data_IF_555601977699
#
_entry.id   IF_555601977699
#
_cell.length_a   1.000
_cell.length_b   1.000
_cell.length_c   1.000
_cell.angle_alpha   90.00
_cell.angle_beta   90.00
_cell.angle_gamma   90.00
#
_symmetry.space_group_name_H-M   'P 1'
#
loop_
_entity.id
_entity.type
_entity.pdbx_description
1 polymer ?
#
# COMPACT_ATOMS: atom_id res chain seq x y z
N UNK A 1 -28.18 18.65 -0.58
CA UNK A 1 -26.74 18.96 0.83
C UNK A 1 -25.94 18.23 1.40
N UNK A 2 -24.64 17.86 1.40
CA UNK A 2 -23.97 17.42 1.60
C UNK A 2 -24.14 17.78 3.27
N UNK A 3 -24.30 16.60 4.18
CA UNK A 3 -24.72 16.85 5.28
C UNK A 3 -23.20 17.24 5.96
N UNK A 4 -22.78 18.41 7.24
CA UNK A 4 -21.29 18.35 7.57
C UNK A 4 -20.64 17.30 7.73
N UNK A 5 -19.26 16.85 7.54
CA UNK A 5 -18.43 15.41 7.77
C UNK A 5 -18.61 14.64 8.86
N UNK A 6 -19.16 15.88 10.15
CA UNK A 6 -18.51 15.69 11.22
C UNK A 6 -20.25 15.81 12.15
N UNK A 7 -21.35 15.59 11.25
CA UNK A 7 -22.59 15.16 11.62
C UNK A 7 -22.96 13.86 11.67
N UNK A 8 -22.19 13.20 10.41
CA UNK A 8 -22.31 11.85 10.10
C UNK A 8 -21.08 10.98 10.95
N UNK A 9 -19.82 11.64 10.88
CA UNK A 9 -18.51 10.86 11.62
C UNK A 9 -18.26 12.05 12.86
N UNK A 10 -17.43 11.22 13.39
CA UNK A 10 -16.91 12.31 14.76
C UNK A 10 -15.69 12.52 14.56
N UNK A 11 -15.52 13.88 14.47
CA UNK A 11 -14.51 14.97 14.24
C UNK A 11 -13.98 15.31 15.81
N UNK A 12 -12.52 14.90 15.64
CA UNK A 12 -11.80 15.17 17.03
C UNK A 12 -10.54 15.39 16.79
N UNK A 13 -10.15 17.14 17.16
CA UNK A 13 -8.68 17.28 17.01
C UNK A 13 -7.92 17.18 15.92
N UNK A 14 -8.02 17.39 14.88
CA UNK A 14 -8.19 17.20 13.61
C UNK A 14 -7.84 15.83 13.01
N UNK A 15 -8.43 15.06 13.83
CA UNK A 15 -9.23 13.46 13.25
C UNK A 15 -10.37 13.13 12.67
N UNK A 16 -10.52 12.60 12.30
CA UNK A 16 -12.09 12.17 11.28
C UNK A 16 -12.41 10.84 11.61
N UNK A 17 -13.10 10.46 12.34
CA UNK A 17 -13.45 9.04 12.30
C UNK A 17 -14.93 8.67 11.73
N UNK A 18 -15.16 8.14 10.73
CA UNK A 18 -16.18 7.75 9.48
C UNK A 18 -16.24 5.89 9.77
N UNK A 19 -16.05 5.20 10.73
CA UNK A 19 -16.31 3.78 10.94
C UNK A 19 -17.87 3.03 10.70
N UNK A 20 -17.84 2.69 9.69
CA UNK A 20 -19.35 2.01 9.30
C UNK A 20 -20.72 2.68 9.84
N UNK A 21 -20.24 3.99 8.96
CA UNK A 21 -21.77 4.85 9.35
C UNK A 21 -23.15 4.44 8.79
N UNK A 22 -23.79 5.12 9.64
CA UNK A 22 -25.42 4.49 9.01
C UNK A 22 -25.60 6.57 8.79
N UNK A 23 -26.26 6.72 7.65
CA UNK A 23 -26.55 5.86 6.14
C UNK A 23 -25.55 5.31 5.82
N UNK A 24 -24.79 4.21 5.05
CA UNK A 24 -23.67 4.25 4.27
C UNK A 24 -22.96 5.00 3.78
N UNK A 25 -21.85 5.68 3.80
CA UNK A 25 -20.95 6.09 3.13
C UNK A 25 -20.53 5.03 1.76
N UNK A 26 -20.79 6.04 0.32
CA UNK A 26 -20.06 5.64 -0.90
C UNK A 26 -19.00 6.52 -1.33
N UNK A 27 -18.98 7.70 -0.83
CA UNK A 27 -17.87 8.62 -1.27
C UNK A 27 -17.11 9.03 -0.08
N UNK A 28 -15.58 9.65 -0.32
CA UNK A 28 -15.13 10.00 0.62
C UNK A 28 -15.97 11.77 0.92
N UNK A 29 -16.38 12.39 2.42
CA UNK A 29 -17.12 13.43 2.35
C UNK A 29 -16.02 14.56 2.38
N UNK A 30 -16.64 15.61 2.43
CA UNK A 30 -16.30 16.67 2.76
C UNK A 30 -15.38 17.11 3.94
N UNK A 31 -14.13 16.89 3.57
CA UNK A 31 -13.25 17.16 5.16
C UNK A 31 -12.83 18.26 5.70
N UNK A 32 -12.84 18.70 6.68
CA UNK A 32 -12.29 19.99 7.72
C UNK A 32 -10.73 20.07 7.03
N UNK A 33 -10.33 21.19 7.05
CA UNK A 33 -9.03 21.38 6.48
C UNK A 33 -7.77 21.00 7.05
N UNK A 34 -7.95 21.09 8.44
CA UNK A 34 -7.15 20.77 9.06
C UNK A 34 -7.01 19.64 9.63
N UNK A 35 -7.86 18.36 8.82
CA UNK A 35 -7.78 17.12 9.25
C UNK A 35 -6.00 16.23 8.62
N UNK A 36 -5.60 15.94 9.77
CA UNK A 36 -4.61 15.32 10.00
C UNK A 36 -4.77 14.16 9.84
N UNK A 37 -5.82 12.89 10.57
CA UNK A 37 -5.87 11.66 10.42
C UNK A 37 -7.75 10.83 9.98
N UNK A 38 -7.60 10.69 8.81
CA UNK A 38 -8.95 10.16 8.23
C UNK A 38 -8.98 8.63 9.10
N UNK A 39 -9.96 8.15 9.22
CA UNK A 39 -10.25 6.36 9.70
C UNK A 39 -11.79 6.57 9.16
N UNK A 40 -12.03 6.16 7.76
CA UNK A 40 -13.08 5.70 7.17
C UNK A 40 -13.60 4.43 6.58
N UNK A 41 -13.28 3.46 7.72
CA UNK A 41 -13.33 1.87 7.51
C UNK A 41 -14.76 1.11 7.61
N UNK A 42 -14.69 0.42 6.83
CA UNK A 42 -15.72 -0.50 6.55
C UNK A 42 -17.07 0.01 6.30
N UNK A 43 -16.91 0.78 4.84
CA UNK A 43 -18.38 1.51 4.41
C UNK A 43 -18.01 0.62 2.78
N UNK A 44 -19.00 1.66 2.18
CA UNK A 44 -19.28 1.16 0.99
C UNK A 44 -18.84 2.33 -0.53
N UNK A 45 -17.63 2.93 -0.17
CA UNK A 45 -17.08 3.53 -0.89
C UNK A 45 -16.30 3.18 -2.28
N UNK A 46 -16.85 3.62 -3.36
CA UNK A 46 -15.97 2.68 -4.38
C UNK A 46 -14.98 3.31 -5.30
N UNK A 47 -14.55 4.49 -4.80
CA UNK A 47 -14.13 5.62 -6.20
C UNK A 47 -13.34 6.71 -5.00
N UNK A 48 -11.95 6.87 -5.29
CA UNK A 48 -11.15 8.01 -4.78
C UNK A 48 -10.97 8.98 -6.07
N UNK A 49 -11.32 10.38 -6.16
CA UNK A 49 -11.40 11.36 -6.84
C UNK A 49 -10.24 12.27 -6.77
N UNK A 50 -9.72 13.13 -7.87
CA UNK A 50 -8.75 14.44 -7.49
C UNK A 50 -9.01 15.30 -6.59
N UNK A 51 -10.31 15.53 -6.16
CA UNK A 51 -11.15 16.54 -5.30
C UNK A 51 -11.06 16.33 -3.92
N UNK A 52 -11.01 14.71 -3.81
CA UNK A 52 -11.48 13.95 -2.65
C UNK A 52 -10.65 14.66 -1.48
N UNK A 53 -9.39 14.96 -1.42
CA UNK A 53 -8.17 15.12 -0.70
C UNK A 53 -7.17 16.29 -1.30
N UNK A 54 -7.72 16.87 -2.25
CA UNK A 54 -7.32 18.03 -2.83
C UNK A 54 -6.90 19.67 -1.70
N UNK A 55 -7.36 19.24 -1.20
CA UNK A 55 -7.01 20.80 -0.33
C UNK A 55 -6.74 20.01 1.23
N UNK A 56 -6.77 19.30 1.26
CA UNK A 56 -6.12 18.84 2.75
C UNK A 56 -4.55 17.84 2.67
N UNK A 57 -4.04 19.30 2.62
CA UNK A 57 -2.51 19.14 2.69
C UNK A 57 -2.24 18.26 4.06
N UNK A 58 -2.70 18.39 4.85
CA UNK A 58 -2.67 18.37 6.29
C UNK A 58 -2.43 16.68 6.83
N UNK A 59 -2.86 16.07 5.65
CA UNK A 59 -3.22 14.77 6.02
C UNK A 59 -1.96 14.01 6.29
N UNK A 60 -1.52 13.27 7.44
CA UNK A 60 -0.68 12.47 7.98
C UNK A 60 -1.03 10.72 7.32
N UNK A 61 -2.40 10.55 7.83
CA UNK A 61 -2.98 9.34 7.83
C UNK A 61 -3.94 9.13 6.86
N UNK A 62 -4.43 8.34 6.12
CA UNK A 62 -5.72 7.79 5.67
C UNK A 62 -6.15 6.44 6.00
N UNK A 63 -6.80 5.55 6.52
CA UNK A 63 -7.19 4.47 6.92
C UNK A 63 -8.80 4.64 5.91
N UNK A 64 -8.57 3.60 4.90
CA UNK A 64 -9.65 3.08 3.60
C UNK A 64 -10.14 2.01 3.73
N UNK A 65 -9.61 0.99 5.00
CA UNK A 65 -9.83 -0.75 4.82
C UNK A 65 -10.75 -1.24 4.67
N UNK A 66 -11.59 -2.11 4.24
CA UNK A 66 -13.11 -2.53 3.88
C UNK A 66 -13.99 -2.25 3.11
N UNK A 67 -13.65 -1.18 2.54
CA UNK A 67 -14.43 -0.23 1.55
C UNK A 67 -14.34 -1.32 0.15
N UNK A 68 -15.29 -0.40 -0.90
CA UNK A 68 -15.55 -1.30 -2.26
C UNK A 68 -14.42 -0.45 -3.38
N UNK A 69 -13.05 0.20 -3.06
CA UNK A 69 -12.52 1.25 -3.98
C UNK A 69 -12.20 0.24 -4.91
N UNK A 70 -12.67 0.44 -6.18
CA UNK A 70 -12.29 -0.24 -7.34
C UNK A 70 -11.44 0.44 -8.13
N UNK A 71 -10.96 2.10 -7.97
CA UNK A 71 -10.74 3.18 -9.16
C UNK A 71 -10.31 4.13 -8.31
N UNK A 72 -8.80 4.52 -8.34
CA UNK A 72 -8.36 5.89 -7.72
C UNK A 72 -7.91 6.37 -8.62
N UNK A 73 -8.31 8.09 -8.69
CA UNK A 73 -7.86 8.73 -10.01
C UNK A 73 -6.41 8.76 -9.84
N UNK A 74 -5.65 9.04 -10.76
CA UNK A 74 -4.39 9.32 -11.19
C UNK A 74 -3.97 11.21 -10.48
N UNK A 75 -3.32 10.90 -9.26
CA UNK A 75 -2.73 12.27 -8.64
C UNK A 75 -4.10 12.26 -7.58
N UNK A 76 -5.13 11.37 -7.00
CA UNK A 76 -6.01 11.36 -6.09
C UNK A 76 -4.89 12.24 -4.69
N UNK A 77 -3.35 11.00 -4.72
CA UNK A 77 -3.04 11.91 -3.30
C UNK A 77 -1.84 12.72 -4.01
N UNK A 78 -1.65 13.12 -4.56
CA UNK A 78 -0.53 14.18 -5.37
C UNK A 78 -0.02 15.13 -4.31
N UNK A 79 -1.14 15.65 -3.77
CA UNK A 79 -1.07 17.23 -2.97
C UNK A 79 -0.62 16.79 -1.36
N UNK A 80 -0.80 15.40 -0.89
CA UNK A 80 -0.47 15.35 0.32
C UNK A 80 0.67 14.40 0.74
N UNK A 81 1.58 15.72 0.57
CA UNK A 81 3.00 15.96 0.80
C UNK A 81 3.69 15.39 2.58
N UNK A 82 2.63 15.29 3.17
CA UNK A 82 2.70 14.67 4.39
C UNK A 82 1.92 13.51 4.72
N UNK A 83 1.72 12.98 4.06
CA UNK A 83 1.31 11.25 3.96
C UNK A 83 2.12 10.23 4.04
N UNK A 84 1.93 9.70 5.48
CA UNK A 84 2.99 8.68 5.74
C UNK A 84 2.35 7.42 6.29
N UNK A 85 1.34 7.16 6.03
CA UNK A 85 0.65 6.44 6.38
C UNK A 85 -0.77 5.97 5.52
N UNK A 86 -0.58 5.08 4.60
CA UNK A 86 -1.66 4.43 3.28
C UNK A 86 -2.30 3.31 3.78
N UNK A 87 -3.54 3.37 4.05
CA UNK A 87 -4.08 1.84 4.30
C UNK A 87 -5.31 1.52 3.22
N UNK A 88 -4.93 0.43 2.49
CA UNK A 88 -6.24 0.45 1.47
C UNK A 88 -6.48 -1.26 1.78
N UNK A 89 -6.16 -1.87 2.50
CA UNK A 89 -6.76 -2.94 2.60
C UNK A 89 -7.97 -3.52 2.39
N UNK A 90 -8.06 -4.81 1.97
CA UNK A 90 -9.53 -4.96 1.75
C UNK A 90 -10.54 -4.58 0.70
N UNK A 91 -10.11 -4.13 -0.28
CA UNK A 91 -11.00 -3.13 -1.25
C UNK A 91 -10.87 -4.41 -2.56
N UNK A 92 -10.94 -3.55 -3.66
CA UNK A 92 -11.50 -3.99 -5.41
C UNK A 92 -10.37 -3.39 -5.89
N UNK A 93 -9.17 -2.77 -5.62
CA UNK A 93 -8.06 -2.52 -6.49
C UNK A 93 -7.62 -3.16 -7.32
N UNK A 94 -7.82 -2.97 -8.54
CA UNK A 94 -6.61 -3.68 -9.75
C UNK A 94 -5.28 -3.29 -10.45
N UNK A 95 -5.32 -1.97 -10.07
CA UNK A 95 -4.34 -1.31 -10.08
C UNK A 95 -4.11 0.20 -8.71
N UNK A 96 -2.79 0.32 -8.73
CA UNK A 96 -1.98 1.25 -7.61
C UNK A 96 -2.21 2.82 -8.61
N UNK A 97 -2.42 3.75 -7.56
CA UNK A 97 -2.42 5.06 -8.34
C UNK A 97 -0.96 5.91 -7.96
N UNK A 98 -0.63 6.69 -8.63
CA UNK A 98 1.10 7.45 -7.95
C UNK A 98 0.62 7.75 -6.43
N UNK A 99 1.90 7.12 -5.79
CA UNK A 99 2.37 6.99 -4.76
C UNK A 99 2.51 8.17 -4.27
N UNK A 100 2.17 8.27 -2.82
CA UNK A 100 2.90 9.63 -2.40
C UNK A 100 4.69 9.25 -2.16
N UNK A 101 5.24 10.10 -1.58
CA UNK A 101 6.72 9.70 -2.06
C UNK A 101 7.60 9.86 -0.02
N UNK A 102 6.60 10.80 0.61
CA UNK A 102 7.18 10.25 2.47
C UNK A 102 6.20 9.03 2.76
N UNK A 103 5.68 8.38 2.37
CA UNK A 103 4.77 6.98 3.14
C UNK A 103 6.40 6.36 3.47
N UNK A 104 5.27 6.13 4.93
CA UNK A 104 6.22 4.91 6.00
C UNK A 104 5.84 3.38 5.51
N UNK A 105 4.52 3.70 5.92
CA UNK A 105 3.45 2.75 5.82
C UNK A 105 2.52 2.59 4.52
N UNK A 106 2.43 1.52 4.07
CA UNK A 106 1.67 1.35 2.75
C UNK A 106 1.00 0.12 2.83
N UNK A 107 -0.68 -0.04 2.96
CA UNK A 107 -0.95 -1.57 3.17
C UNK A 107 -1.79 -1.51 1.87
N UNK A 108 -2.09 -2.35 1.17
CA UNK A 108 -3.05 -2.80 -0.02
C UNK A 108 -3.37 -4.24 0.07
N UNK A 109 -3.22 -4.89 1.11
CA UNK A 109 -3.09 -6.37 1.39
C UNK A 109 -5.00 -6.58 0.72
N UNK A 110 -5.09 -8.10 0.56
CA UNK A 110 -6.40 -8.20 0.21
C UNK A 110 -7.41 -7.57 -0.72
N UNK A 111 -6.62 -6.79 -2.47
CA UNK A 111 -7.53 -6.43 -3.06
C UNK A 111 -7.24 -7.16 -4.52
N UNK A 112 -7.33 -6.66 -5.81
CA UNK A 112 -7.21 -7.75 -6.99
C UNK A 112 -6.17 -7.19 -8.15
N UNK A 113 -4.91 -6.75 -6.82
CA UNK A 113 -3.74 -6.29 -8.35
C UNK A 113 -3.46 -7.33 -8.90
N UNK A 114 -2.97 -6.77 -9.67
CA UNK A 114 -1.95 -7.81 -10.80
C UNK A 114 -0.74 -6.88 -11.18
N UNK A 115 0.18 -7.67 -11.76
CA UNK A 115 1.78 -6.71 -11.94
C UNK A 115 1.44 -6.05 -12.86
N UNK A 116 0.44 -6.07 -13.82
CA UNK A 116 0.37 -4.76 -14.83
C UNK A 116 -0.49 -3.82 -14.15
N UNK A 117 -1.27 -4.05 -12.78
CA UNK A 117 -1.60 -2.70 -12.48
C UNK A 117 -0.94 -2.20 -11.49
N UNK A 118 0.55 -2.48 -11.19
CA UNK A 118 1.55 -1.73 -10.34
C UNK A 118 3.11 -1.48 -11.59
N UNK A 119 3.16 -0.22 -11.71
CA UNK A 119 4.13 0.48 -12.36
C UNK A 119 5.32 -0.35 -11.83
N UNK A 120 6.21 -0.51 -12.60
CA UNK A 120 7.56 -0.78 -12.27
C UNK A 120 8.24 -0.20 -11.24
N UNK A 121 8.16 1.49 -11.72
CA UNK A 121 8.75 2.58 -10.63
C UNK A 121 7.81 2.75 -9.44
N UNK A 122 6.69 2.07 -9.31
CA UNK A 122 5.55 2.95 -8.17
C UNK A 122 6.09 3.22 -6.80
N UNK A 123 6.87 2.27 -6.00
CA UNK A 123 7.45 2.56 -5.14
C UNK A 123 9.45 3.59 -5.53
N UNK A 124 9.59 3.70 -6.62
CA UNK A 124 10.82 4.09 -6.40
C UNK A 124 11.48 4.74 -6.07
N UNK A 125 10.36 5.91 -6.05
CA UNK A 125 11.15 7.47 -5.20
C UNK A 125 10.42 7.32 -3.53
N UNK A 126 10.06 6.22 -3.17
CA UNK A 126 9.94 6.17 -1.52
C UNK A 126 10.96 5.50 -0.65
N UNK A 127 11.60 6.58 -0.27
CA UNK A 127 13.28 6.51 0.23
C UNK A 127 13.04 5.94 2.06
N UNK A 128 11.70 6.41 2.59
CA UNK A 128 11.09 6.11 3.80
C UNK A 128 9.95 4.80 4.24
N UNK A 129 10.14 4.32 3.14
CA UNK A 129 8.95 3.36 3.35
C UNK A 129 9.32 1.98 3.89
N UNK A 130 8.78 1.61 5.19
CA UNK A 130 9.26 0.39 5.74
C UNK A 130 8.14 -0.44 5.76
N UNK A 131 6.87 -0.40 5.82
CA UNK A 131 6.58 -1.39 5.76
C UNK A 131 5.48 -1.60 4.32
N UNK A 132 5.46 -2.31 3.30
CA UNK A 132 5.11 -2.45 2.07
C UNK A 132 3.90 -3.61 2.24
N UNK A 133 2.85 -4.09 1.99
CA UNK A 133 1.87 -4.85 2.61
C UNK A 133 1.38 -5.26 1.33
N UNK A 134 1.06 -5.51 0.17
CA UNK A 134 0.59 -6.57 -0.50
C UNK A 134 0.26 -7.71 -1.13
N UNK A 135 -0.17 -8.36 0.45
CA UNK A 135 -0.51 -9.81 0.51
C UNK A 135 -1.96 -10.24 -0.07
N UNK A 136 -2.13 -11.34 -0.21
CA UNK A 136 -3.35 -11.78 -0.57
C UNK A 136 -4.12 -11.06 -1.92
N UNK A 137 -3.48 -10.87 -3.41
CA UNK A 137 -3.47 -10.29 -4.14
C UNK A 137 -3.51 -11.40 -5.53
N UNK A 138 -2.65 -10.67 -6.74
CA UNK A 138 -2.81 -11.50 -8.28
C UNK A 138 -1.56 -11.19 -8.41
N UNK A 139 -0.48 -11.02 -7.80
CA UNK A 139 0.56 -10.55 -8.62
C UNK A 139 0.96 -11.76 -9.25
N UNK A 140 1.83 -11.56 -9.95
CA UNK A 140 2.88 -12.32 -10.91
C UNK A 140 3.95 -12.54 -10.58
N UNK A 141 4.74 -11.31 -10.15
CA UNK A 141 5.92 -10.47 -10.20
C UNK A 141 6.32 -10.33 -8.57
N UNK A 142 7.28 -10.36 -8.35
CA UNK A 142 7.78 -9.17 -7.43
C UNK A 142 7.43 -7.75 -7.85
N UNK A 143 7.17 -6.79 -7.36
CA UNK A 143 7.55 -5.67 -7.86
C UNK A 143 8.84 -4.92 -7.39
N UNK A 144 9.22 -3.83 -7.96
CA UNK A 144 10.51 -2.89 -7.41
C UNK A 144 10.48 -2.69 -6.19
N UNK A 145 11.44 -3.20 -4.99
CA UNK A 145 11.34 -3.04 -3.73
C UNK A 145 12.07 -1.60 -2.76
N UNK A 146 11.92 -1.02 -2.59
CA UNK A 146 13.22 0.20 -1.96
C UNK A 146 13.85 -0.19 -1.03
N UNK A 147 15.15 0.14 -0.88
CA UNK A 147 16.20 -0.42 0.04
C UNK A 147 15.39 0.22 1.47
N UNK A 148 14.75 0.91 1.75
CA UNK A 148 14.08 1.31 2.94
C UNK A 148 13.53 0.15 3.45
N UNK A 149 12.67 -0.50 2.84
CA UNK A 149 11.86 -1.69 2.96
C UNK A 149 11.76 -2.71 4.17
N UNK A 150 11.45 -2.32 5.45
CA UNK A 150 11.73 -3.38 6.27
C UNK A 150 11.00 -5.03 6.85
N UNK A 151 9.63 -4.44 6.17
CA UNK A 151 9.32 -5.46 6.43
C UNK A 151 8.09 -5.46 5.22
N UNK A 152 7.86 -6.67 4.03
CA UNK A 152 7.50 -6.72 3.15
C UNK A 152 6.61 -8.12 3.43
N UNK A 153 5.24 -7.98 2.98
CA UNK A 153 4.79 -8.82 2.95
C UNK A 153 4.01 -9.17 1.31
N UNK A 154 4.28 -10.29 0.86
CA UNK A 154 3.80 -10.26 -0.69
C UNK A 154 2.89 -12.38 -0.63
N UNK A 155 2.74 -12.53 0.75
CA UNK A 155 2.36 -13.90 0.66
C UNK A 155 0.71 -13.81 0.09
N UNK A 156 0.54 -15.54 -0.82
CA UNK A 156 -0.99 -15.08 -1.15
C UNK A 156 -1.17 -14.54 -2.37
N UNK A 157 0.10 -14.53 -3.56
CA UNK A 157 -0.18 -13.91 -4.87
C UNK A 157 0.09 -15.00 -5.98
N UNK A 158 0.44 -14.98 -7.31
CA UNK A 158 0.81 -15.63 -8.24
C UNK A 158 2.18 -15.73 -8.44
N UNK A 159 2.93 -15.36 -7.94
CA UNK A 159 4.20 -14.96 -7.90
C UNK A 159 4.97 -16.21 -8.60
N UNK A 160 5.61 -16.48 -9.64
CA UNK A 160 6.13 -18.03 -10.22
C UNK A 160 7.70 -17.61 -10.39
N UNK A 161 7.96 -16.77 -10.52
CA UNK A 161 9.76 -16.21 -10.22
C UNK A 161 9.95 -15.04 -9.23
N UNK A 162 11.45 -15.21 -8.70
CA UNK A 162 12.36 -14.77 -7.82
C UNK A 162 13.40 -14.05 -8.57
N UNK A 163 13.50 -13.11 -9.51
CA UNK A 163 15.25 -13.08 -10.34
C UNK A 163 16.10 -12.55 -9.31
N UNK A 164 17.36 -12.70 -9.36
CA UNK A 164 18.57 -12.46 -8.89
C UNK A 164 18.54 -10.98 -8.31
N UNK A 165 18.17 -9.96 -9.42
CA UNK A 165 18.27 -8.63 -9.39
C UNK A 165 16.77 -8.05 -8.03
N UNK A 166 15.54 -9.08 -8.03
CA UNK A 166 14.39 -8.48 -7.17
C UNK A 166 14.99 -7.82 -6.15
N UNK A 167 15.71 -8.96 -5.25
CA UNK A 167 16.37 -8.03 -4.10
C UNK A 167 17.75 -7.95 -3.54
N UNK A 168 18.62 -8.38 -4.52
CA UNK A 168 20.20 -8.28 -4.13
C UNK A 168 20.16 -7.52 -5.84
N UNK A 169 21.65 -6.79 -5.81
CA UNK A 169 22.14 -6.05 -7.03
C UNK A 169 23.22 -6.85 -7.53
N UNK A 170 22.88 -7.67 -8.54
CA UNK A 170 23.91 -8.79 -9.08
C UNK A 170 25.10 -7.94 -9.77
N UNK A 171 25.19 -6.93 -9.83
CA UNK A 171 26.29 -5.83 -10.25
C UNK A 171 27.33 -5.43 -9.33
N UNK A 172 26.62 -5.71 -7.94
CA UNK A 172 27.47 -5.80 -7.00
C UNK A 172 27.35 -6.30 -5.98
N UNK A 173 28.44 -7.19 -5.18
CA UNK A 173 28.84 -8.96 -4.61
C UNK A 173 28.55 -8.13 -3.13
N UNK A 174 28.98 -6.20 -2.81
CA UNK A 174 29.09 -5.79 -1.46
C UNK A 174 27.87 -5.36 -1.30
N UNK A 175 26.52 -5.17 -2.33
CA UNK A 175 25.38 -5.13 -1.96
C UNK A 175 24.67 -6.02 -0.66
N UNK A 176 24.10 -5.03 0.36
CA UNK A 176 23.49 -5.75 1.63
C UNK A 176 22.08 -5.11 1.83
N UNK A 177 21.32 -5.40 2.13
CA UNK A 177 19.90 -4.92 2.52
C UNK A 177 19.88 -5.16 4.48
N UNK A 178 20.47 -4.81 5.17
CA UNK A 178 20.40 -4.78 6.65
C UNK A 178 19.08 -4.42 7.24
N UNK A 179 18.42 -3.24 6.60
CA UNK A 179 16.99 -2.72 7.26
C UNK A 179 16.70 -4.09 6.77
N UNK A 180 15.91 -4.94 5.82
CA UNK A 180 14.81 -6.20 5.68
C UNK A 180 14.83 -7.00 6.58
N UNK A 181 14.19 -6.65 7.16
CA UNK A 181 13.97 -7.64 8.65
C UNK A 181 12.76 -8.98 8.38
N UNK A 182 12.10 -8.89 7.27
CA UNK A 182 10.48 -9.56 7.47
C UNK A 182 10.18 -9.42 5.88
N UNK A 183 10.42 -10.95 5.06
CA UNK A 183 10.22 -10.92 3.78
C UNK A 183 9.07 -12.12 3.86
N UNK A 184 7.60 -12.40 3.51
CA UNK A 184 6.40 -13.15 3.32
C UNK A 184 5.89 -13.35 1.46
N UNK A 185 6.34 -14.50 1.32
CA UNK A 185 6.42 -15.06 -0.28
C UNK A 185 5.61 -16.38 -0.13
N UNK A 186 5.12 -16.88 1.51
CA UNK A 186 3.89 -18.14 1.37
C UNK A 186 2.59 -18.29 0.38
N UNK A 187 2.67 -19.18 0.19
CA UNK A 187 1.69 -19.47 -0.48
C UNK A 187 1.49 -18.77 -1.87
N UNK A 188 2.70 -18.41 -2.30
CA UNK A 188 3.08 -18.26 -3.96
C UNK A 188 3.24 -19.74 -5.12
N UNK A 189 3.35 -19.56 -6.28
CA UNK A 189 3.92 -21.21 -6.74
C UNK A 189 5.07 -20.98 -6.82
N UNK A 190 6.35 -19.72 -6.72
CA UNK A 190 7.41 -19.48 -7.13
C UNK A 190 7.85 -20.67 -5.77
N UNK A 191 9.16 -21.76 -6.18
CA UNK A 191 10.03 -21.99 -5.30
C UNK A 191 10.96 -21.47 -5.03
N UNK A 192 11.25 -21.40 -3.92
CA UNK A 192 12.47 -20.03 -3.20
C UNK A 192 14.10 -20.62 -3.41
N UNK A 193 14.28 -22.21 -3.42
CA UNK A 193 15.20 -22.73 -3.57
C UNK A 193 16.16 -22.75 -4.75
N UNK A 194 15.49 -22.54 -6.16
CA UNK A 194 15.46 -22.13 -7.46
C UNK A 194 15.93 -21.09 -7.19
N UNK A 195 16.22 -19.98 -6.49
CA UNK A 195 16.48 -18.45 -6.48
C UNK A 195 17.45 -18.16 -5.36
N UNK A 196 18.14 -19.24 -5.29
CA UNK A 196 19.10 -18.96 -3.63
C UNK A 196 19.83 -17.64 -3.63
N UNK A 197 20.34 -17.48 -4.73
CA UNK A 197 21.42 -16.09 -5.43
C UNK A 197 20.72 -14.31 -5.33
N UNK A 198 19.25 -14.35 -5.21
CA UNK A 198 18.62 -13.03 -4.89
C UNK A 198 18.37 -12.99 -3.56
N UNK A 199 19.01 -14.00 -2.51
CA UNK A 199 18.96 -13.78 -0.72
C UNK A 199 19.96 -13.18 -0.62
N UNK A 200 21.38 -13.62 -1.12
CA UNK A 200 22.49 -13.35 -0.51
C UNK A 200 22.59 -12.27 0.05
N UNK A 201 22.25 -11.50 -0.30
CA UNK A 201 22.25 -9.84 0.40
C UNK A 201 21.55 -9.45 1.36
N UNK A 202 20.41 -10.43 1.93
CA UNK A 202 19.78 -10.19 3.09
C UNK A 202 20.29 -10.69 4.10
N UNK A 203 19.70 -10.54 5.45
CA UNK A 203 20.09 -10.91 6.52
C UNK A 203 19.26 -12.11 7.48
N UNK A 204 17.95 -12.27 6.27
CA UNK A 204 16.94 -13.07 6.65
C UNK A 204 16.41 -13.94 5.71
N UNK A 205 16.32 -14.91 5.26
CA UNK A 205 15.90 -15.84 4.59
C UNK A 205 13.38 -15.27 4.42
N UNK A 206 13.35 -15.22 3.08
CA UNK A 206 12.06 -15.53 3.18
C UNK A 206 10.79 -16.30 3.65
N UNK A 207 9.82 -15.76 4.17
CA UNK A 207 8.99 -17.08 4.62
C UNK A 207 8.48 -17.58 3.54
N UNK A 208 8.68 -18.86 3.09
CA UNK A 208 7.89 -19.49 1.82
C UNK A 208 8.48 -20.65 1.17
N UNK A 209 7.81 -21.00 0.29
CA UNK A 209 8.23 -22.67 -0.24
C UNK A 209 9.36 -22.53 -0.52
N UNK A 210 10.34 -23.71 -0.13
CA UNK A 210 11.83 -24.10 -0.87
C UNK A 210 11.53 -25.68 -1.40
N UNK A 211 10.51 -26.44 -1.22
CA UNK A 211 10.47 -28.05 -2.12
C UNK A 211 8.97 -28.05 -2.41
#
# INVERSE_FOLDING_TARGET
ADLPTCLLCVCLTGSVYCEEVLPPMFTVPTLPKETAYLYARFNLIEKISTSDFGDIVTLKRIDLTGNKISEIEDGAFSKLTLLEDLNLSENRLVRLPMLPAKLIYFNANNNRLKTSGVKANAFKKMSHLRNLLLADNLLEAVPFIPDSVRILHLQNNNITEVNKDTFCKSNNTYYLRPSLSEVRLDGNPAVLSTYADSFTCMKVLPVGKYR
#
